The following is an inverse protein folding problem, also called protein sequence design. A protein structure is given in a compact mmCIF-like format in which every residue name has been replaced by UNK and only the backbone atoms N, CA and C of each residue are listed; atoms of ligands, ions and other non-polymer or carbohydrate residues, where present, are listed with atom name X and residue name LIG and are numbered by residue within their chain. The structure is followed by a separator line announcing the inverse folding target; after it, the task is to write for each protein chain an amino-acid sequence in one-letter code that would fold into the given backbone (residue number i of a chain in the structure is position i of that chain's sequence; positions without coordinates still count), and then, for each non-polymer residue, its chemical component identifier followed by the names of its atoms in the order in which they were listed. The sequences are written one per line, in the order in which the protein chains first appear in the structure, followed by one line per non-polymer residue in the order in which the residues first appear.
data_IF_427672147004
#
_entry.id   IF_427672147004
#
_cell.length_a   1.000
_cell.length_b   1.000
_cell.length_c   1.000
_cell.angle_alpha   90.00
_cell.angle_beta   90.00
_cell.angle_gamma   90.00
#
_symmetry.space_group_name_H-M   'P 1'
#
loop_
_entity.id
_entity.type
_entity.pdbx_description
1 polymer ?
#
# COMPACT_ATOMS: atom_id res chain seq x y z
N UNK A 1 -4.94 1.85 21.14
CA UNK A 1 -4.95 3.62 20.05
C UNK A 1 -4.52 2.69 18.59
N UNK A 2 -4.86 3.28 17.97
CA UNK A 2 -4.85 2.58 15.94
C UNK A 2 -3.45 2.88 15.88
N UNK A 3 -2.74 2.01 15.22
CA UNK A 3 -1.79 1.90 14.30
C UNK A 3 -1.58 2.21 13.43
N UNK A 4 -0.97 3.18 12.90
CA UNK A 4 -0.93 3.57 11.17
C UNK A 4 0.34 3.24 10.78
N UNK A 5 0.18 2.65 9.47
CA UNK A 5 1.24 2.04 8.19
C UNK A 5 1.14 2.89 7.24
N UNK A 6 1.63 4.24 6.64
CA UNK A 6 1.46 4.94 5.73
C UNK A 6 2.29 4.35 4.84
N UNK A 7 1.18 4.24 3.63
CA UNK A 7 1.71 3.47 2.43
C UNK A 7 1.88 3.97 1.03
N UNK A 8 2.40 3.67 0.62
CA UNK A 8 3.11 4.32 -1.12
C UNK A 8 2.53 2.68 -1.83
N UNK A 9 1.45 3.36 -2.75
CA UNK A 9 0.70 2.29 -3.84
C UNK A 9 1.20 2.23 -4.85
N UNK A 10 1.50 1.47 -6.05
CA UNK A 10 2.48 1.51 -7.20
C UNK A 10 1.65 2.82 -8.22
N UNK A 11 0.40 2.69 -8.06
CA UNK A 11 -0.49 3.58 -9.16
C UNK A 11 -1.62 4.67 -8.32
N UNK A 12 -0.67 4.88 -6.88
CA UNK A 12 -1.22 5.80 -6.47
C UNK A 12 -0.05 7.00 -6.36
N UNK A 13 -0.08 7.97 -6.68
CA UNK A 13 0.40 9.26 -5.96
C UNK A 13 0.75 9.66 -4.58
N UNK A 14 -0.07 9.89 -4.12
CA UNK A 14 -0.36 9.90 -2.63
C UNK A 14 -0.57 8.40 -1.97
N UNK A 15 0.39 8.88 -0.20
CA UNK A 15 0.38 8.20 0.98
C UNK A 15 -0.95 7.87 1.12
N UNK A 16 -0.89 6.28 1.32
CA UNK A 16 -2.23 6.28 2.06
C UNK A 16 -2.16 5.77 3.15
N UNK A 17 -3.04 5.72 4.57
CA UNK A 17 -2.87 5.07 5.71
C UNK A 17 -4.21 3.82 5.72
N UNK A 18 -3.30 2.95 6.49
CA UNK A 18 -3.58 1.57 6.59
C UNK A 18 -3.60 1.37 7.99
N UNK A 19 -4.36 0.25 8.56
CA UNK A 19 -4.34 0.01 9.98
C UNK A 19 -2.93 -0.82 10.02
N UNK A 20 -2.20 -1.00 10.80
CA UNK A 20 -0.94 -1.84 10.78
C UNK A 20 -1.05 -2.83 11.29
N UNK A 21 -2.07 -3.01 12.57
CA UNK A 21 -2.59 -3.96 13.35
C UNK A 21 -1.83 -4.71 14.06
N UNK A 22 -0.83 -5.91 14.38
CA UNK A 22 0.00 -6.22 15.39
C UNK A 22 1.20 -6.15 14.25
N UNK A 23 1.35 -5.99 12.74
CA UNK A 23 2.72 -5.86 12.66
C UNK A 23 3.63 -4.81 12.75
N UNK A 24 5.18 -5.66 12.92
CA UNK A 24 6.62 -4.74 12.97
C UNK A 24 6.68 -4.68 11.21
N UNK A 25 6.77 -3.04 11.34
CA UNK A 25 7.06 -2.66 10.11
C UNK A 25 7.83 -1.57 9.73
N UNK A 26 9.02 -2.14 8.91
CA UNK A 26 10.32 -0.93 8.52
C UNK A 26 10.41 -0.11 7.90
N UNK A 27 10.29 1.27 7.45
CA UNK A 27 10.90 2.43 6.15
C UNK A 27 10.89 1.52 4.73
N UNK A 28 9.99 1.40 4.35
CA UNK A 28 11.03 0.50 2.97
C UNK A 28 10.34 -0.33 2.91
N UNK A 29 9.78 -1.06 4.11
CA UNK A 29 9.70 -2.36 3.76
C UNK A 29 8.11 -2.60 2.46
N UNK A 30 8.29 -3.83 1.55
CA UNK A 30 7.25 -3.91 0.98
C UNK A 30 5.72 -4.83 2.07
N UNK A 31 4.93 -4.23 1.47
CA UNK A 31 3.68 -4.72 2.17
C UNK A 31 2.31 -5.16 1.28
N UNK A 32 1.57 -6.20 1.41
CA UNK A 32 0.30 -6.44 0.88
C UNK A 32 -0.71 -5.82 1.60
N UNK A 33 -1.55 -5.21 1.18
CA UNK A 33 -2.68 -3.89 1.88
C UNK A 33 -3.82 -4.53 1.27
N UNK A 34 -5.34 -4.32 1.96
CA UNK A 34 -6.08 -4.54 1.32
C UNK A 34 -7.19 -3.26 0.83
N UNK A 35 -7.90 -2.85 -0.27
CA UNK A 35 -8.36 -1.53 -0.64
C UNK A 35 -9.58 -2.50 -1.22
N UNK A 36 -10.83 -0.83 -1.47
CA UNK A 36 -11.77 -1.30 -1.94
C UNK A 36 -11.76 -2.33 -3.32
N UNK A 37 -10.93 -2.16 -4.16
CA UNK A 37 -10.87 -3.08 -5.32
C UNK A 37 -10.05 -4.14 -5.22
N UNK A 38 -9.60 -5.00 -4.00
CA UNK A 38 -9.01 -6.01 -3.76
C UNK A 38 -7.78 -5.92 -2.66
N UNK A 39 -6.90 -7.11 -3.25
CA UNK A 39 -5.49 -6.82 -2.54
C UNK A 39 -4.57 -6.06 -3.56
N UNK A 40 -3.37 -4.80 -3.07
CA UNK A 40 -2.38 -4.40 -3.68
C UNK A 40 -1.02 -4.18 -3.01
N UNK A 41 -0.57 -4.64 -3.78
CA UNK A 41 1.22 -4.27 -3.42
C UNK A 41 1.33 -2.51 -3.23
N UNK A 42 2.44 -2.11 -2.08
CA UNK A 42 2.76 -0.74 -1.85
C UNK A 42 4.15 -1.15 -0.87
N UNK A 43 4.75 0.00 -0.49
CA UNK A 43 5.82 -0.04 0.13
C UNK A 43 5.66 1.11 1.22
N UNK A 44 5.79 1.01 2.16
CA UNK A 44 5.91 1.34 4.09
C UNK A 44 6.76 3.00 3.20
N UNK A 45 5.75 4.37 3.66
CA UNK A 45 6.61 4.96 3.35
C UNK A 45 7.16 6.12 4.26
N UNK A 46 6.53 5.30 5.47
CA UNK A 46 7.33 6.13 6.90
C UNK A 46 7.09 5.00 8.01
N UNK A 47 8.01 5.38 9.19
CA UNK A 47 7.41 4.28 10.55
C UNK A 47 6.13 4.71 10.69
N UNK A 48 5.66 3.52 11.14
CA UNK A 48 4.70 2.91 11.91
C UNK A 48 4.36 3.98 12.75
N UNK A 49 3.40 5.09 13.12
CA UNK A 49 2.97 5.76 14.27
C UNK A 49 1.43 5.17 14.88
N UNK A 50 1.03 6.20 16.28
CA UNK A 50 -0.34 5.61 16.66
C UNK A 50 -0.98 6.68 16.12
N UNK A 51 -1.91 7.08 15.55
CA UNK A 51 -2.75 7.77 15.14
C UNK A 51 -3.99 8.82 16.98
N UNK A 52 -3.79 10.18 16.86
CA UNK A 52 -4.13 10.81 17.70
C UNK A 52 -5.53 10.71 17.83
N UNK A 53 -6.37 11.30 18.62
CA UNK A 53 -7.91 11.05 18.43
C UNK A 53 -8.74 12.01 17.39
N UNK A 54 -7.76 13.16 17.10
CA UNK A 54 -8.33 13.99 15.91
C UNK A 54 -7.68 13.52 14.65
N UNK A 55 -7.17 12.89 14.60
CA UNK A 55 -6.23 12.09 12.99
C UNK A 55 -7.59 11.35 13.24
N UNK A 56 -7.86 10.65 13.95
CA UNK A 56 -9.02 9.47 13.91
C UNK A 56 -10.01 10.12 13.70
N UNK A 57 -10.66 11.09 14.45
CA UNK A 57 -12.48 12.12 13.36
C UNK A 57 -12.06 12.55 12.39
N UNK A 58 -10.74 13.19 11.68
CA UNK A 58 -10.69 13.24 10.21
C UNK A 58 -10.73 12.38 9.33
N UNK A 59 -10.95 11.05 9.66
CA UNK A 59 -11.34 9.87 8.86
C UNK A 59 -11.98 10.04 7.72
N UNK A 60 -12.22 9.76 6.51
CA UNK A 60 -13.26 10.16 5.61
C UNK A 60 -14.05 8.63 5.74
N UNK A 61 -13.54 7.70 6.04
CA UNK A 61 -13.98 6.48 5.69
C UNK A 61 -13.03 5.56 7.04
N UNK A 62 -13.28 4.09 7.16
CA UNK A 62 -12.42 3.07 7.84
C UNK A 62 -11.17 3.26 7.60
N UNK A 63 -10.10 2.88 7.92
CA UNK A 63 -8.76 2.21 7.71
C UNK A 63 -8.89 0.73 6.98
N UNK A 64 -8.00 0.60 6.38
CA UNK A 64 -8.17 -1.05 5.74
C UNK A 64 -7.17 -1.30 6.26
N UNK A 65 -6.49 -2.43 6.17
CA UNK A 65 -5.64 -3.16 6.88
C UNK A 65 -4.13 -3.45 5.81
N UNK A 66 -3.10 -3.38 6.69
CA UNK A 66 -2.31 -4.25 6.12
C UNK A 66 -2.43 -5.28 6.62
N UNK A 67 -2.16 -6.30 5.44
CA UNK A 67 -2.29 -8.32 5.17
C UNK A 67 -1.39 -8.66 6.05
N UNK A 68 -0.14 -8.15 5.03
CA UNK A 68 1.19 -8.87 5.59
C UNK A 68 2.21 -8.19 4.91
N UNK A 69 3.44 -8.26 5.55
CA UNK A 69 4.70 -7.93 4.84
C UNK A 69 4.87 -9.07 3.46
N UNK A 70 5.10 -8.28 2.38
CA UNK A 70 5.34 -8.62 1.11
C UNK A 70 6.42 -9.99 1.57
N UNK A 71 5.83 -10.73 0.53
CA UNK A 71 6.90 -11.92 0.18
C UNK A 71 7.62 -12.02 -1.11
N UNK A 72 8.92 -12.65 -1.22
CA UNK A 72 9.62 -12.28 -2.69
C UNK A 72 8.99 -12.79 -3.90
N UNK A 73 7.76 -13.42 -3.63
CA UNK A 73 6.95 -13.87 -4.69
C UNK A 73 6.05 -12.55 -5.11
N UNK A 74 5.29 -12.05 -4.35
CA UNK A 74 4.82 -10.94 -4.35
C UNK A 74 5.73 -9.72 -5.45
N UNK A 75 6.46 -9.11 -4.79
CA UNK A 75 7.71 -8.35 -5.14
C UNK A 75 7.96 -9.29 -6.23
N UNK A 76 8.30 -10.02 -7.00
CA UNK A 76 8.71 -10.69 -8.46
C UNK A 76 7.56 -10.25 -9.51
N UNK A 77 6.41 -11.05 -8.70
CA UNK A 77 4.82 -10.45 -9.03
C UNK A 77 5.06 -8.93 -9.69
N UNK A 78 4.87 -7.92 -8.52
CA UNK A 78 4.90 -6.18 -8.92
C UNK A 78 5.37 -6.25 -10.04
N UNK A 79 7.10 -6.55 -9.63
CA UNK A 79 8.19 -6.44 -10.99
C UNK A 79 7.51 -7.05 -12.29
N UNK A 80 7.08 -7.76 -12.49
CA UNK A 80 6.45 -8.34 -14.10
C UNK A 80 5.67 -7.56 -14.13
N UNK A 81 4.45 -7.37 -13.67
CA UNK A 81 3.32 -6.18 -13.81
C UNK A 81 3.82 -5.05 -14.33
N UNK A 82 5.19 -4.40 -13.30
CA UNK A 82 5.81 -3.11 -14.35
C UNK A 82 5.60 -3.35 -15.52
N UNK A 83 6.60 -4.17 -15.80
CA UNK A 83 7.21 -4.47 -17.34
C UNK A 83 6.08 -5.04 -18.35
N UNK A 84 5.24 -5.46 -18.00
CA UNK A 84 3.89 -5.91 -19.26
C UNK A 84 3.06 -4.91 -18.96
N UNK A 85 3.04 -3.80 -18.46
CA UNK A 85 2.13 -2.26 -18.02
C UNK A 85 2.93 -1.27 -19.13
N UNK A 86 4.61 -1.50 -19.07
CA UNK A 86 5.64 -0.75 -19.76
C UNK A 86 5.32 -1.32 -21.41
N UNK A 87 5.43 -2.38 -21.66
CA UNK A 87 5.33 -3.00 -23.08
C UNK A 87 4.07 -2.98 -23.55
N UNK A 88 2.70 -3.21 -22.45
CA UNK A 88 1.43 -2.63 -22.94
C UNK A 88 1.12 -1.13 -23.97
N UNK A 89 1.95 -0.23 -22.75
CA UNK A 89 1.65 1.02 -22.79
C UNK A 89 1.97 1.58 -24.37
N UNK A 90 2.73 1.65 -25.39
CA UNK A 90 2.71 1.67 -26.83
C UNK A 90 1.02 1.56 -27.54
N UNK A 91 0.87 0.14 -27.42
CA UNK A 91 -0.38 -0.52 -28.19
C UNK A 91 -1.87 0.41 -27.32
N UNK A 92 -1.79 0.53 -25.84
CA UNK A 92 -2.77 1.28 -25.32
C UNK A 92 -2.81 2.95 -25.70
N UNK A 93 -1.91 3.69 -26.58
CA UNK A 93 -2.07 5.03 -27.01
C UNK A 93 -2.31 5.08 -28.13
N UNK A 94 -2.53 3.71 -28.60
CA UNK A 94 -2.96 4.01 -30.21
C UNK A 94 -4.56 3.54 -30.49
N UNK A 95 -4.98 3.10 -29.39
CA UNK A 95 -6.37 2.78 -29.45
C UNK A 95 -7.19 4.18 -29.05
#
# INVERSE_FOLDING_TARGET
MVRIAPVNLTYNPKTLWFDAQDHELEPGQPVVVSTARGTEFGRLDAAVFEATDEQMKSLKSPLKPVLRAATEEDEAQAARMIELSQEAMPVFREM
#
